data_IF_979832735532
#
_entry.id   IF_979832735532
#
_cell.length_a   1.000
_cell.length_b   1.000
_cell.length_c   1.000
_cell.angle_alpha   90.00
_cell.angle_beta   90.00
_cell.angle_gamma   90.00
#
_symmetry.space_group_name_H-M   'P 1'
#
loop_
_entity.id
_entity.type
_entity.pdbx_description
1 polymer ?
#
# COMPACT_ATOMS: atom_id res chain seq x y z
N UNK A 1 -33.09 -33.89 20.57
CA UNK A 1 -34.02 -32.43 20.08
C UNK A 1 -32.68 -31.52 20.59
N UNK A 2 -31.16 -32.11 20.50
CA UNK A 2 -30.27 -30.93 20.69
C UNK A 2 -28.80 -31.11 20.15
N UNK A 3 -29.20 -30.74 18.67
CA UNK A 3 -27.79 -30.76 17.53
C UNK A 3 -27.83 -30.00 16.79
N UNK A 4 -28.81 -28.47 17.12
CA UNK A 4 -28.20 -27.06 16.38
C UNK A 4 -27.63 -25.73 16.68
N UNK A 5 -26.97 -25.88 18.09
CA UNK A 5 -26.35 -24.70 18.67
C UNK A 5 -24.83 -24.51 18.47
N UNK A 6 -24.37 -25.78 18.66
CA UNK A 6 -22.89 -25.93 18.27
C UNK A 6 -22.25 -25.47 17.20
N UNK A 7 -22.84 -25.15 16.14
CA UNK A 7 -22.25 -24.97 14.56
C UNK A 7 -21.97 -23.21 14.58
N UNK A 8 -22.77 -22.50 15.60
CA UNK A 8 -22.59 -20.79 15.42
C UNK A 8 -21.51 -20.46 16.09
N UNK A 9 -20.38 -21.16 17.07
CA UNK A 9 -19.66 -20.64 18.07
C UNK A 9 -18.27 -20.67 17.26
N UNK A 10 -18.30 -21.64 16.25
CA UNK A 10 -16.80 -22.09 15.68
C UNK A 10 -16.80 -21.44 14.45
N UNK A 11 -17.68 -20.62 13.77
CA UNK A 11 -17.87 -19.71 12.55
C UNK A 11 -17.21 -18.14 13.28
N UNK A 12 -16.70 -17.72 14.20
CA UNK A 12 -16.02 -16.84 15.41
C UNK A 12 -14.54 -16.66 15.10
N UNK A 13 -14.04 -18.06 14.85
CA UNK A 13 -13.08 -17.93 15.57
C UNK A 13 -11.94 -18.15 13.79
N UNK A 14 -12.28 -17.46 12.75
CA UNK A 14 -11.43 -17.68 11.71
C UNK A 14 -11.87 -16.22 11.68
N UNK A 15 -10.57 -15.22 11.20
CA UNK A 15 -10.76 -13.69 10.73
C UNK A 15 -9.85 -13.17 12.54
N UNK A 16 -9.23 -13.48 12.66
CA UNK A 16 -7.51 -12.90 13.54
C UNK A 16 -6.52 -12.72 12.90
N UNK A 17 -6.51 -12.14 11.93
CA UNK A 17 -5.48 -12.11 11.42
C UNK A 17 -4.48 -10.92 12.11
N UNK A 18 -3.61 -11.93 12.71
CA UNK A 18 -2.33 -11.39 13.74
C UNK A 18 -1.78 -10.25 12.44
N UNK A 19 -1.69 -8.87 12.81
CA UNK A 19 -0.86 -8.41 11.57
C UNK A 19 0.44 -8.41 12.33
N UNK A 20 1.85 -9.32 12.26
CA UNK A 20 2.95 -9.02 13.04
C UNK A 20 3.78 -8.17 11.73
N UNK A 21 3.70 -6.73 12.62
CA UNK A 21 4.62 -5.98 12.55
C UNK A 21 5.96 -5.77 12.54
N UNK A 22 6.97 -6.48 12.61
CA UNK A 22 8.43 -6.38 13.29
C UNK A 22 8.61 -4.96 12.20
N UNK A 23 9.80 -4.16 13.22
CA UNK A 23 10.45 -3.51 12.73
C UNK A 23 12.10 -3.20 13.67
N UNK A 24 12.95 -4.00 12.69
CA UNK A 24 14.27 -3.77 12.82
C UNK A 24 14.89 -2.80 12.66
N UNK A 25 15.12 -1.89 13.47
CA UNK A 25 15.77 -0.83 13.72
C UNK A 25 17.43 -0.66 12.90
N UNK A 26 17.27 -0.17 11.40
CA UNK A 26 18.60 -0.11 11.06
C UNK A 26 18.32 0.54 9.42
N UNK A 27 17.45 -0.75 9.03
CA UNK A 27 16.60 -0.41 7.65
C UNK A 27 15.23 -0.66 7.80
N UNK A 28 13.99 0.39 7.45
CA UNK A 28 12.94 0.22 7.39
C UNK A 28 12.76 -0.90 6.82
N UNK A 29 12.64 -2.19 6.86
CA UNK A 29 11.38 -3.01 6.10
C UNK A 29 9.92 -2.87 7.29
N UNK A 30 8.75 -2.42 6.22
CA UNK A 30 7.70 -2.59 6.87
C UNK A 30 6.71 -3.50 5.75
N UNK A 31 5.32 -3.95 6.53
CA UNK A 31 5.05 -4.85 5.49
C UNK A 31 3.64 -4.88 6.34
N UNK A 32 2.17 -4.88 5.32
CA UNK A 32 0.61 -4.74 5.95
C UNK A 32 -0.01 -5.85 4.98
N UNK A 33 -0.54 -6.86 5.74
CA UNK A 33 -1.88 -7.43 4.35
C UNK A 33 -2.73 -7.12 5.26
N UNK A 34 -3.92 -7.39 4.36
CA UNK A 34 -5.46 -7.04 4.67
C UNK A 34 -6.42 -7.94 3.35
N UNK A 35 -6.59 -8.57 3.64
CA UNK A 35 -8.09 -8.68 2.70
C UNK A 35 -8.64 -7.81 2.31
N UNK A 36 -9.06 -7.26 1.27
CA UNK A 36 -10.13 -6.10 0.89
C UNK A 36 -10.96 -6.85 -0.38
N UNK A 37 -12.64 -6.69 0.20
CA UNK A 37 -13.33 -6.77 -0.43
C UNK A 37 -13.79 -5.72 -1.28
N UNK A 38 -14.54 -6.99 -2.37
CA UNK A 38 -14.74 -6.49 -3.74
C UNK A 38 -15.70 -5.53 -3.61
N UNK A 39 -16.61 -5.98 -2.48
CA UNK A 39 -17.98 -5.05 -2.66
C UNK A 39 -17.97 -4.03 -1.57
N UNK A 40 -16.75 -3.91 -0.89
CA UNK A 40 -16.70 -2.94 0.75
C UNK A 40 -16.04 -1.80 0.04
N UNK A 41 -15.92 -0.77 0.88
CA UNK A 41 -14.22 0.19 0.85
C UNK A 41 -13.32 -0.16 2.16
N UNK A 42 -12.38 -0.64 1.65
CA UNK A 42 -11.57 -0.59 2.83
C UNK A 42 -9.99 0.29 2.27
N UNK A 43 -9.15 0.46 3.28
CA UNK A 43 -8.10 0.92 2.94
C UNK A 43 -6.79 -0.12 3.78
N UNK A 44 -5.20 -0.15 3.74
CA UNK A 44 -4.76 -0.65 4.32
C UNK A 44 -3.60 0.77 4.77
N UNK A 45 -3.39 0.86 5.86
CA UNK A 45 -1.64 1.84 6.49
C UNK A 45 -0.85 1.35 7.17
N UNK A 46 0.46 1.93 7.03
CA UNK A 46 1.49 1.30 7.47
C UNK A 46 1.76 2.68 8.50
N UNK A 47 2.57 2.15 9.46
CA UNK A 47 3.22 3.28 10.49
C UNK A 47 3.91 4.68 10.51
N UNK A 48 3.92 4.94 8.94
CA UNK A 48 4.39 6.19 8.80
C UNK A 48 3.65 7.11 8.13
N UNK A 49 2.21 6.80 7.28
CA UNK A 49 1.15 7.48 6.62
C UNK A 49 1.20 7.11 5.10
N UNK A 50 1.99 6.11 4.71
CA UNK A 50 1.75 5.01 3.85
C UNK A 50 0.65 4.77 3.56
N UNK A 51 -0.44 4.99 2.30
CA UNK A 51 -1.87 4.27 2.53
C UNK A 51 -2.53 4.18 1.18
N UNK A 52 -2.88 3.01 1.49
CA UNK A 52 -3.90 2.32 0.09
C UNK A 52 -5.42 2.30 0.54
N UNK A 53 -5.82 2.93 -0.34
CA UNK A 53 -7.03 3.39 -0.53
C UNK A 53 -8.51 2.93 -1.28
N UNK A 54 -9.58 1.90 -1.34
CA UNK A 54 -10.25 1.29 -2.12
C UNK A 54 -11.26 1.34 -2.21
N UNK A 55 -11.90 2.08 -3.04
CA UNK A 55 -13.34 1.98 -3.24
C UNK A 55 -14.01 1.28 -3.54
N UNK A 56 -15.37 1.01 -3.75
CA UNK A 56 -16.59 0.46 -3.02
C UNK A 56 -16.84 -0.02 -4.71
N UNK A 57 -16.35 -1.54 -4.99
CA UNK A 57 -16.27 -2.31 -6.47
C UNK A 57 -15.58 -1.64 -7.09
N UNK A 58 -14.05 -1.80 -6.63
CA UNK A 58 -12.80 -1.34 -7.33
C UNK A 58 -12.22 -3.05 -8.03
N UNK A 59 -12.73 -4.10 -7.25
CA UNK A 59 -12.07 -5.62 -7.18
C UNK A 59 -13.36 -6.73 -7.74
N UNK A 60 -13.27 -7.35 -8.77
CA UNK A 60 -13.72 -8.41 -8.99
C UNK A 60 -14.35 -9.04 -7.87
N UNK A 61 -13.60 -9.62 -7.29
CA UNK A 61 -13.37 -10.58 -6.11
C UNK A 61 -12.72 -10.09 -5.01
N UNK A 62 -13.12 -11.16 -3.59
CA UNK A 62 -12.32 -10.52 -2.67
C UNK A 62 -10.76 -10.74 -2.70
N UNK A 63 -9.86 -9.71 -2.55
CA UNK A 63 -8.07 -10.10 -2.91
C UNK A 63 -7.60 -9.79 -2.05
N UNK A 64 -6.87 -10.64 -1.45
CA UNK A 64 -5.71 -10.70 -0.34
C UNK A 64 -4.57 -9.60 -1.05
N UNK A 65 -4.47 -8.25 -0.33
CA UNK A 65 -3.21 -7.35 -0.64
C UNK A 65 -2.47 -7.08 0.53
N UNK A 66 -1.00 -6.91 -0.01
CA UNK A 66 0.26 -7.04 0.72
C UNK A 66 0.32 -5.16 0.48
N UNK A 67 0.95 -4.41 1.19
CA UNK A 67 1.23 -3.25 0.89
C UNK A 67 2.97 -3.24 1.95
N UNK A 68 4.21 -3.06 1.05
CA UNK A 68 5.77 -2.99 1.84
C UNK A 68 6.22 -2.00 1.28
N UNK A 69 6.99 -1.24 2.14
CA UNK A 69 7.98 -0.04 2.06
C UNK A 69 9.57 -0.52 2.75
N UNK A 70 10.07 -0.37 1.29
CA UNK A 70 11.44 -0.35 1.98
C UNK A 70 12.13 0.96 2.51
N UNK A 71 12.78 1.08 3.50
CA UNK A 71 13.92 2.71 3.36
C UNK A 71 15.36 1.60 3.36
N UNK A 72 16.07 2.30 2.66
CA UNK A 72 17.11 1.80 1.79
C UNK A 72 17.88 2.74 2.72
N UNK A 73 18.02 4.11 2.59
CA UNK A 73 19.02 5.02 3.58
C UNK A 73 17.87 6.50 3.46
N UNK A 74 18.67 7.36 3.65
CA UNK A 74 18.02 8.74 4.40
C UNK A 74 17.68 9.12 2.76
N UNK A 75 18.12 8.43 1.49
CA UNK A 75 17.74 9.10 0.44
C UNK A 75 16.69 8.40 -0.57
N UNK A 76 16.26 6.94 0.04
CA UNK A 76 15.34 6.22 -1.04
C UNK A 76 14.88 5.28 -0.69
N UNK A 77 13.25 5.93 -0.23
CA UNK A 77 12.13 4.51 -0.22
C UNK A 77 11.60 4.16 -1.13
N UNK A 78 11.25 2.68 -1.26
CA UNK A 78 10.96 2.00 -1.96
C UNK A 78 9.14 1.16 -1.38
N UNK A 79 8.45 1.34 -2.70
CA UNK A 79 6.75 0.98 -2.27
C UNK A 79 6.70 -0.41 -3.12
N UNK A 80 6.06 -1.63 -2.21
CA UNK A 80 5.87 -2.66 -3.45
C UNK A 80 4.47 -2.71 -3.05
N UNK A 81 3.38 -2.98 -3.94
CA UNK A 81 1.94 -3.53 -3.77
C UNK A 81 1.58 -5.25 -4.75
N UNK A 82 1.38 -6.31 -3.56
CA UNK A 82 0.88 -7.46 -4.20
C UNK A 82 -0.66 -7.98 -3.91
N UNK A 83 -1.06 -8.29 -5.04
CA UNK A 83 -0.57 -8.70 -6.34
C UNK A 83 0.11 -7.98 -7.07
N UNK A 84 1.60 -8.15 -7.93
CA UNK A 84 1.84 -6.82 -8.52
C UNK A 84 1.05 -7.30 -9.78
N UNK A 85 0.76 -5.84 -10.80
CA UNK A 85 -0.21 -5.61 -11.74
C UNK A 85 -1.82 -5.85 -11.38
N UNK A 86 -1.87 -5.95 -10.22
CA UNK A 86 -3.40 -6.33 -9.49
C UNK A 86 -4.28 -5.24 -10.39
N UNK A 87 -5.36 -5.32 -11.47
CA UNK A 87 -6.21 -3.99 -12.00
C UNK A 87 -7.50 -3.88 -11.44
N UNK A 88 -8.07 -2.41 -11.43
CA UNK A 88 -8.92 -2.24 -10.46
C UNK A 88 -10.05 -1.75 -11.44
N UNK A 89 -11.03 -2.02 -11.58
CA UNK A 89 -12.67 -1.66 -12.09
C UNK A 89 -12.84 -0.08 -11.48
N UNK A 90 -12.16 0.25 -10.54
CA UNK A 90 -11.95 1.55 -9.99
C UNK A 90 -11.14 2.61 -9.68
N UNK A 91 -10.28 3.50 -10.09
CA UNK A 91 -9.09 3.89 -9.91
C UNK A 91 -8.91 3.65 -8.21
N UNK A 92 -7.88 3.22 -7.63
CA UNK A 92 -7.16 3.72 -6.45
C UNK A 92 -6.43 4.35 -6.12
N UNK A 93 -6.61 4.83 -4.79
CA UNK A 93 -5.64 6.54 -4.02
C UNK A 93 -4.83 5.36 -3.38
N UNK A 94 -3.38 5.73 -3.97
CA UNK A 94 -2.50 5.79 -3.02
C UNK A 94 -2.07 6.82 -2.69
N UNK A 95 -1.18 6.95 -1.53
CA UNK A 95 -0.62 7.98 -0.48
C UNK A 95 0.70 7.11 -0.11
N UNK A 96 1.71 7.76 -0.63
CA UNK A 96 3.42 7.04 -0.69
C UNK A 96 4.08 8.37 0.45
N UNK A 97 4.24 7.73 1.64
CA UNK A 97 4.70 8.92 2.71
C UNK A 97 6.55 8.35 2.24
N UNK A 98 7.05 9.97 2.66
CA UNK A 98 8.24 10.44 3.19
C UNK A 98 8.70 10.77 4.11
N UNK A 99 8.16 10.47 5.32
CA UNK A 99 8.10 10.47 6.39
C UNK A 99 9.37 10.11 7.09
N UNK A 100 9.93 8.58 6.81
CA UNK A 100 11.16 8.19 6.68
C UNK A 100 12.36 8.79 6.77
N UNK A 101 12.40 9.23 5.57
CA UNK A 101 13.52 10.32 4.29
C UNK A 101 13.69 11.60 5.38
N UNK A 102 14.96 12.21 6.06
CA UNK A 102 15.38 12.56 6.75
C UNK A 102 15.77 13.86 5.74
N UNK A 103 14.78 15.40 6.89
CA UNK A 103 15.33 16.90 6.12
C UNK A 103 15.47 16.80 4.95
N UNK A 104 14.02 16.27 4.31
CA UNK A 104 13.79 16.29 2.62
C UNK A 104 12.24 16.61 2.60
N UNK A 105 11.85 17.88 1.67
CA UNK A 105 10.71 18.38 1.22
C UNK A 105 10.19 17.55 -0.16
N UNK A 106 8.91 17.90 -0.67
CA UNK A 106 8.31 17.66 -1.92
C UNK A 106 9.25 17.59 -2.68
N UNK A 107 9.86 19.27 -2.80
CA UNK A 107 11.30 19.65 -4.03
C UNK A 107 12.34 19.35 -4.21
N UNK A 108 12.53 18.42 -3.22
CA UNK A 108 13.79 17.24 -3.46
C UNK A 108 13.71 16.08 -4.14
N UNK A 109 12.34 15.71 -3.87
CA UNK A 109 12.23 14.07 -4.58
C UNK A 109 11.52 14.33 -6.23
N UNK A 110 12.02 12.65 -6.37
CA UNK A 110 11.32 12.57 -7.91
C UNK A 110 10.86 11.21 -7.24
N UNK A 111 9.37 10.92 -7.50
CA UNK A 111 8.88 9.75 -7.86
C UNK A 111 9.56 9.28 -8.61
N UNK A 112 9.55 7.92 -9.06
CA UNK A 112 9.37 7.17 -9.66
C UNK A 112 8.67 5.62 -9.77
N UNK A 113 8.12 5.71 -11.22
CA UNK A 113 7.18 3.78 -10.77
C UNK A 113 7.40 3.71 -12.13
N UNK A 114 7.18 1.81 -11.52
CA UNK A 114 7.91 0.89 -12.87
C UNK A 114 6.89 0.56 -13.95
N UNK A 115 7.35 1.11 -15.15
CA UNK A 115 6.50 0.68 -16.52
C UNK A 115 6.62 -0.64 -16.96
N UNK A 116 5.32 -1.09 -16.74
CA UNK A 116 5.79 -2.78 -17.00
C UNK A 116 5.11 -3.14 -19.19
N UNK A 117 4.69 -2.07 -19.39
CA UNK A 117 4.67 -2.21 -20.88
C UNK A 117 5.89 -1.93 -21.94
N UNK A 118 6.68 -0.77 -21.04
CA UNK A 118 8.29 -1.05 -21.76
C UNK A 118 9.17 -1.55 -20.95
N UNK A 119 8.99 -1.72 -19.52
CA UNK A 119 9.84 -2.62 -18.62
C UNK A 119 11.41 -1.61 -18.29
N UNK A 120 10.70 -0.46 -17.90
CA UNK A 120 11.57 -0.25 -17.57
C UNK A 120 10.84 1.49 -16.26
N UNK A 121 11.88 1.73 -15.60
CA UNK A 121 11.36 2.81 -14.41
C UNK A 121 11.01 4.38 -15.01
N UNK A 122 10.04 4.99 -15.18
CA UNK A 122 9.65 6.06 -15.85
C UNK A 122 9.52 7.42 -14.64
N UNK A 123 9.72 8.11 -14.93
CA UNK A 123 9.41 9.27 -13.71
C UNK A 123 7.75 9.77 -13.79
N UNK A 124 7.12 9.85 -12.28
CA UNK A 124 5.67 9.91 -11.97
C UNK A 124 5.48 11.24 -12.03
N UNK A 125 4.79 11.81 -12.94
CA UNK A 125 4.45 13.75 -13.03
C UNK A 125 2.88 14.29 -12.66
N UNK A 126 2.37 12.97 -12.28
CA UNK A 126 1.13 13.31 -11.85
C UNK A 126 0.82 13.46 -10.75
N UNK A 127 1.64 12.66 -9.65
CA UNK A 127 1.87 12.80 -8.30
C UNK A 127 1.36 13.82 -7.65
N UNK A 128 0.04 14.13 -6.74
CA UNK A 128 -0.22 15.43 -5.93
C UNK A 128 0.76 15.44 -4.67
N UNK A 129 1.95 16.44 -4.33
CA UNK A 129 2.34 16.46 -3.32
C UNK A 129 2.41 17.34 -2.62
N UNK A 130 2.00 16.50 -1.12
CA UNK A 130 1.51 16.93 0.19
C UNK A 130 2.62 17.06 1.03
N UNK A 131 3.18 18.36 0.90
CA UNK A 131 4.54 18.79 1.65
C UNK A 131 4.75 19.01 3.50
N UNK A 132 3.50 19.23 3.60
CA UNK A 132 3.30 19.84 5.21
C UNK A 132 2.84 18.18 5.21
N UNK A 133 2.23 17.60 5.23
CA UNK A 133 1.60 16.07 5.28
C UNK A 133 2.39 14.86 5.48
N UNK A 134 3.71 14.94 4.16
CA UNK A 134 5.04 14.58 3.84
C UNK A 134 4.75 12.89 2.91
N UNK A 135 3.56 13.53 2.50
CA UNK A 135 3.36 12.40 1.15
C UNK A 135 3.07 12.91 0.01
N UNK A 136 3.33 12.14 -1.22
CA UNK A 136 2.46 12.65 -2.26
C UNK A 136 1.22 11.45 -2.68
N UNK A 137 -0.10 11.99 -3.33
CA UNK A 137 -0.75 11.35 -3.60
C UNK A 137 -1.17 10.81 -5.35
N UNK A 138 -1.60 9.61 -5.65
CA UNK A 138 -1.52 8.78 -7.19
C UNK A 138 -3.26 8.32 -7.15
N UNK A 139 -3.54 8.88 -8.07
CA UNK A 139 -4.74 7.63 -8.81
C UNK A 139 -4.18 6.62 -9.78
N UNK A 140 -4.29 5.61 -9.25
CA UNK A 140 -4.00 4.65 -10.10
C UNK A 140 -5.12 3.45 -10.55
N UNK A 141 -4.92 2.57 -11.50
CA UNK A 141 -5.71 1.49 -12.50
C UNK A 141 -5.03 0.48 -12.27
N UNK A 142 -3.91 0.17 -11.68
CA UNK A 142 -3.36 -1.10 -11.64
C UNK A 142 -2.05 -0.91 -10.20
N UNK A 143 -2.28 -2.00 -9.91
CA UNK A 143 -0.77 -2.03 -8.65
C UNK A 143 0.81 -1.61 -9.84
N UNK A 144 1.45 -0.95 -9.25
CA UNK A 144 3.28 -1.15 -9.98
C UNK A 144 3.75 -0.95 -8.58
N UNK A 145 5.44 -1.08 -8.58
CA UNK A 145 6.41 -0.78 -7.81
C UNK A 145 6.48 1.02 -8.18
N UNK A 146 6.94 1.65 -6.90
CA UNK A 146 7.52 2.71 -6.93
C UNK A 146 8.43 3.17 -5.56
N UNK A 147 9.14 4.05 -5.89
CA UNK A 147 10.17 4.48 -5.45
C UNK A 147 10.65 5.92 -5.37
N UNK A 148 11.16 6.69 -3.97
CA UNK A 148 11.37 7.97 -4.20
C UNK A 148 13.37 8.20 -4.31
N UNK A 149 13.33 9.25 -5.05
CA UNK A 149 15.00 9.29 -5.31
C UNK A 149 14.92 10.74 -4.87
N UNK A 150 16.12 10.95 -4.18
CA UNK A 150 16.42 12.74 -4.04
C UNK A 150 17.20 13.18 -5.44
N UNK A 151 17.06 14.42 -5.76
CA UNK A 151 17.16 15.13 -6.83
C UNK A 151 19.34 15.16 -6.36
#
# INVERSE_FOLDING_TARGET
MFQKKALKTIITIIIVLLTVSIVIAGQGHEWKEKMISANGRDQITLSEGTKVIFPSKCLTEDTLVRVERFTIDSQRAEFYFEPHGLQFLKPVTIQLSWASLKNVTANDLILYYWNDEIGQWVEETQAIWRNNERYCELTINHFSYYYYQRR
#
